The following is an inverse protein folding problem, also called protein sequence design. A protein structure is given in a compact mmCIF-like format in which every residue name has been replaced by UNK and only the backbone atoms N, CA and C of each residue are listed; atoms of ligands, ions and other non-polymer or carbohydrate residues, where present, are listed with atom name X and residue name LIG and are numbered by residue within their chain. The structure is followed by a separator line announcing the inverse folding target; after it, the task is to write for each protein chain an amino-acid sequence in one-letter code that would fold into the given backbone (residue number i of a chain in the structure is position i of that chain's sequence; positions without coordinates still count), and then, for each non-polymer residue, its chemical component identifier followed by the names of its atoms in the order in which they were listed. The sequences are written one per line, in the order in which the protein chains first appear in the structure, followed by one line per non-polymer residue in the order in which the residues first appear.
data_IF_850017255239
#
_entry.id   IF_850017255239
#
_cell.length_a   1.000
_cell.length_b   1.000
_cell.length_c   1.000
_cell.angle_alpha   90.00
_cell.angle_beta   90.00
_cell.angle_gamma   90.00
#
_symmetry.space_group_name_H-M   'P 1'
#
loop_
_entity.id
_entity.type
_entity.pdbx_description
1 polymer ?
#
# COMPACT_ATOMS: atom_id res chain seq x y z
N UNK A 1 4.40 40.91 31.22
CA UNK A 1 5.33 39.66 31.32
C UNK A 1 4.49 39.24 30.30
N UNK A 2 5.96 39.38 29.09
CA UNK A 2 5.70 38.93 27.89
C UNK A 2 6.35 37.21 27.90
N UNK A 3 5.57 36.21 27.77
CA UNK A 3 5.56 35.16 28.27
C UNK A 3 6.48 34.69 26.56
N UNK A 4 7.73 34.38 26.73
CA UNK A 4 8.94 34.01 25.37
C UNK A 4 8.15 32.35 25.09
N UNK A 5 7.62 31.80 24.53
CA UNK A 5 7.49 30.20 24.12
C UNK A 5 8.57 30.15 23.48
N UNK A 6 8.90 29.48 24.50
CA UNK A 6 10.74 28.45 24.09
C UNK A 6 10.49 27.54 23.23
N UNK A 7 10.99 27.96 21.92
CA UNK A 7 10.81 26.52 20.58
C UNK A 7 11.12 25.46 20.88
N UNK A 8 10.95 24.41 21.45
CA UNK A 8 11.11 22.81 21.87
C UNK A 8 12.83 22.73 20.84
N UNK A 9 13.90 22.16 21.42
CA UNK A 9 14.93 21.75 20.76
C UNK A 9 14.12 20.88 19.48
N UNK A 10 14.54 20.86 17.96
CA UNK A 10 14.77 20.09 16.61
C UNK A 10 15.53 18.95 17.44
N UNK A 11 14.39 17.25 17.59
CA UNK A 11 14.98 15.91 17.75
C UNK A 11 15.57 15.82 16.61
N UNK A 12 16.90 15.54 17.18
CA UNK A 12 18.41 15.63 15.90
C UNK A 12 18.44 14.73 15.30
N UNK A 13 17.36 14.41 14.42
CA UNK A 13 17.29 13.03 13.23
C UNK A 13 16.27 13.39 12.48
N UNK A 14 15.28 14.01 12.64
CA UNK A 14 14.09 13.73 11.90
C UNK A 14 14.06 15.31 10.54
N UNK A 15 14.09 14.92 9.40
CA UNK A 15 14.22 15.87 8.52
C UNK A 15 12.95 16.73 8.84
N UNK A 16 12.79 17.71 9.83
CA UNK A 16 11.87 19.09 9.80
C UNK A 16 10.62 18.59 10.37
N UNK A 17 10.69 17.12 11.34
CA UNK A 17 9.85 16.84 12.35
C UNK A 17 8.66 16.12 12.05
N UNK A 18 8.21 15.71 12.42
CA UNK A 18 7.51 14.03 12.65
C UNK A 18 6.65 14.15 11.74
N UNK A 19 5.76 15.40 11.31
CA UNK A 19 4.08 15.82 10.61
C UNK A 19 4.76 16.11 9.35
N UNK A 20 6.27 16.49 9.04
CA UNK A 20 6.40 16.97 8.00
C UNK A 20 6.51 15.58 7.07
N UNK A 21 6.32 15.80 5.49
CA UNK A 21 6.56 14.81 4.60
C UNK A 21 7.94 13.92 4.82
N UNK A 22 9.16 14.48 4.92
CA UNK A 22 10.35 14.09 4.66
C UNK A 22 10.38 13.18 6.35
N UNK A 23 10.08 13.54 7.17
CA UNK A 23 9.51 12.87 8.40
C UNK A 23 8.92 11.24 8.36
N UNK A 24 7.69 11.54 7.61
CA UNK A 24 6.75 10.27 6.93
C UNK A 24 7.57 9.27 6.29
N UNK A 25 8.35 10.14 5.32
CA UNK A 25 9.28 8.91 4.20
C UNK A 25 10.68 8.87 4.90
N UNK A 26 10.99 9.44 6.26
CA UNK A 26 11.69 8.31 6.85
C UNK A 26 11.27 7.38 7.39
N UNK A 27 9.90 7.29 8.16
CA UNK A 27 9.36 5.85 9.00
C UNK A 27 9.11 5.21 7.93
N UNK A 28 8.31 5.18 7.00
CA UNK A 28 8.07 4.98 5.56
C UNK A 28 8.88 3.93 4.99
N UNK A 29 10.44 4.08 4.96
CA UNK A 29 11.48 3.28 4.27
C UNK A 29 11.57 2.33 5.55
N UNK A 30 11.65 2.09 6.92
CA UNK A 30 11.80 1.49 7.61
C UNK A 30 11.13 0.00 7.20
N UNK A 31 9.71 0.12 7.29
CA UNK A 31 9.23 -0.88 6.11
C UNK A 31 9.50 -1.55 4.89
N UNK A 32 10.30 -0.96 4.32
CA UNK A 32 10.77 -0.70 3.05
C UNK A 32 9.49 -0.43 2.20
N UNK A 33 8.69 0.78 2.51
CA UNK A 33 7.77 1.38 1.69
C UNK A 33 8.67 2.19 0.59
N UNK A 34 8.15 1.90 -0.83
CA UNK A 34 8.81 3.22 -1.35
C UNK A 34 8.04 4.42 -1.07
N UNK A 35 8.97 5.38 -1.18
CA UNK A 35 8.55 7.12 -0.72
C UNK A 35 7.26 7.78 -1.80
N UNK A 36 7.26 7.41 -3.21
CA UNK A 36 6.16 7.56 -4.28
C UNK A 36 4.77 6.56 -3.76
N UNK A 37 5.35 5.78 -3.19
CA UNK A 37 3.68 4.72 -2.21
C UNK A 37 2.84 5.93 -1.08
N UNK A 38 3.53 6.53 -0.97
CA UNK A 38 2.93 7.67 0.82
C UNK A 38 2.20 8.37 0.47
N UNK A 39 0.75 7.60 0.10
CA UNK A 39 -0.69 8.57 -0.59
C UNK A 39 -1.08 8.97 0.73
N UNK A 40 -2.44 9.71 0.23
CA UNK A 40 -3.17 10.38 1.41
C UNK A 40 -3.46 9.71 2.80
N UNK A 41 -3.22 8.85 3.38
CA UNK A 41 -2.92 7.83 4.65
C UNK A 41 -1.95 7.00 4.40
N UNK A 42 -1.26 6.92 5.73
CA UNK A 42 0.20 5.94 6.12
C UNK A 42 -0.31 5.52 7.05
N UNK A 43 -0.94 3.97 7.65
CA UNK A 43 -1.20 3.14 8.91
C UNK A 43 0.40 2.92 8.87
N UNK A 44 0.98 3.15 10.22
CA UNK A 44 2.04 2.32 10.91
C UNK A 44 1.91 1.38 11.89
N UNK A 45 1.92 -0.16 12.07
CA UNK A 45 1.74 -0.81 13.42
C UNK A 45 2.54 -0.82 14.39
N UNK A 46 2.29 -1.91 15.42
CA UNK A 46 2.80 -1.77 16.51
C UNK A 46 4.06 -2.59 15.66
N UNK A 47 4.23 -2.81 14.77
CA UNK A 47 5.51 -4.16 14.08
C UNK A 47 6.96 -2.88 13.91
N UNK A 48 6.80 -2.01 14.18
CA UNK A 48 7.44 -0.63 13.34
C UNK A 48 7.88 -0.02 14.74
N UNK A 49 8.09 -0.35 15.69
CA UNK A 49 8.01 0.35 17.05
C UNK A 49 7.77 1.19 17.60
N UNK A 50 6.07 1.51 17.36
CA UNK A 50 4.79 2.25 17.91
C UNK A 50 4.07 0.99 18.75
N UNK A 51 3.65 2.20 20.06
CA UNK A 51 2.79 1.38 21.40
C UNK A 51 1.48 1.36 20.78
N UNK A 52 0.94 2.00 19.85
CA UNK A 52 -0.13 2.16 19.22
C UNK A 52 -0.58 2.05 17.52
N UNK A 53 -1.40 1.98 17.24
CA UNK A 53 -1.44 1.56 15.48
C UNK A 53 -1.75 3.34 15.04
N UNK A 54 -0.48 3.89 14.40
CA UNK A 54 -0.49 5.37 14.21
C UNK A 54 -0.79 5.30 12.89
N UNK A 55 -1.94 6.65 12.51
CA UNK A 55 -1.70 6.79 11.48
C UNK A 55 -1.39 8.66 10.63
N UNK A 56 -1.24 8.48 9.81
CA UNK A 56 -0.94 9.95 9.24
C UNK A 56 -1.58 10.12 8.10
N UNK A 57 -2.16 11.17 8.13
CA UNK A 57 -2.47 11.65 7.33
C UNK A 57 -2.80 12.86 6.56
N UNK A 58 -2.69 13.22 5.60
CA UNK A 58 -2.15 14.32 4.43
C UNK A 58 -3.03 15.41 4.74
N UNK A 59 -2.59 16.36 5.16
CA UNK A 59 -3.31 17.95 5.29
C UNK A 59 -3.55 18.35 4.11
N UNK A 60 -4.97 19.06 4.09
CA UNK A 60 -5.38 19.29 2.65
C UNK A 60 -4.77 20.42 1.69
N UNK A 61 -4.14 20.90 3.19
CA UNK A 61 -2.67 22.26 2.43
C UNK A 61 -1.73 21.56 1.88
N UNK A 62 -1.57 20.69 1.90
CA UNK A 62 0.25 19.58 1.63
C UNK A 62 0.98 20.10 2.53
N UNK A 63 1.02 20.87 3.54
CA UNK A 63 2.14 21.26 3.99
C UNK A 63 2.74 19.85 4.99
N UNK A 64 1.62 18.76 5.43
CA UNK A 64 2.45 18.18 6.47
C UNK A 64 1.33 16.71 6.49
N UNK A 65 1.90 15.96 7.31
CA UNK A 65 0.53 14.56 7.99
C UNK A 65 -0.03 15.14 9.61
N UNK A 66 -0.82 15.02 9.70
CA UNK A 66 -1.70 14.98 11.08
C UNK A 66 -1.43 13.03 11.49
N UNK A 67 -0.68 13.34 12.73
CA UNK A 67 -0.64 12.25 13.35
C UNK A 67 -1.98 11.73 13.82
N UNK A 68 -2.44 10.68 13.87
CA UNK A 68 -3.34 9.92 15.09
C UNK A 68 -3.50 8.34 15.26
N UNK A 69 -3.29 8.30 16.72
CA UNK A 69 -3.90 6.96 17.06
C UNK A 69 -5.44 6.96 17.56
N UNK A 70 -5.60 6.01 17.62
CA UNK A 70 -7.23 5.73 18.39
C UNK A 70 -7.91 6.56 19.03
N UNK A 71 -7.13 7.11 20.00
CA UNK A 71 -7.31 7.70 21.54
C UNK A 71 -6.98 9.50 21.22
N UNK A 72 -6.04 9.70 20.47
CA UNK A 72 -5.11 11.55 20.27
C UNK A 72 -4.93 11.51 18.82
N UNK A 73 -5.46 12.93 18.50
CA UNK A 73 -5.02 12.78 17.22
C UNK A 73 -4.43 14.66 17.35
N UNK A 74 -3.55 15.14 16.75
CA UNK A 74 -2.93 16.24 16.48
C UNK A 74 -3.47 17.38 15.68
N UNK A 75 -5.09 16.65 15.41
CA UNK A 75 -5.92 17.94 14.31
C UNK A 75 -6.41 18.81 14.73
N UNK A 76 -6.47 20.37 14.71
CA UNK A 76 -7.08 21.10 14.89
C UNK A 76 -9.14 20.81 16.04
N UNK A 77 -9.44 19.48 14.90
CA UNK A 77 -10.96 19.21 15.47
C UNK A 77 -10.82 18.56 16.74
N UNK A 78 -9.85 17.80 16.93
CA UNK A 78 -9.93 16.89 18.17
C UNK A 78 -9.04 17.59 19.35
N UNK A 79 -8.28 18.82 18.96
CA UNK A 79 -7.48 19.59 20.15
C UNK A 79 -9.02 20.37 20.69
N UNK A 80 -9.55 20.81 19.97
CA UNK A 80 -10.71 22.48 20.07
C UNK A 80 -12.06 21.30 20.72
N UNK A 81 -12.46 20.06 19.91
CA UNK A 81 -13.76 19.60 20.47
C UNK A 81 -13.56 18.77 21.41
N UNK A 82 -12.25 18.02 21.80
CA UNK A 82 -12.53 16.78 22.65
C UNK A 82 -12.95 15.50 22.22
N UNK A 83 -13.24 15.68 21.12
CA UNK A 83 -14.13 14.15 20.37
C UNK A 83 -13.77 13.50 19.33
N UNK A 84 -14.16 12.36 18.71
CA UNK A 84 -13.22 11.54 17.91
C UNK A 84 -13.53 12.11 16.66
N UNK A 85 -12.15 12.77 16.12
CA UNK A 85 -12.11 13.02 14.77
C UNK A 85 -12.13 12.57 13.73
N UNK A 86 -12.36 13.14 12.44
CA UNK A 86 -12.49 12.37 11.26
C UNK A 86 -11.12 11.45 10.96
N UNK A 87 -10.23 12.05 11.60
CA UNK A 87 -8.88 11.27 11.01
C UNK A 87 -8.67 9.91 11.99
N UNK A 88 -9.45 10.03 13.36
CA UNK A 88 -9.67 8.80 14.09
C UNK A 88 -10.83 7.57 13.59
N UNK A 89 -11.82 8.13 12.64
CA UNK A 89 -12.60 7.18 12.24
C UNK A 89 -12.03 6.68 11.05
N UNK A 90 -11.33 7.55 10.45
CA UNK A 90 -10.47 6.83 9.08
C UNK A 90 -9.53 5.99 9.46
N UNK A 91 -8.48 6.00 10.42
CA UNK A 91 -7.70 5.08 10.96
C UNK A 91 -8.32 3.89 11.11
N UNK A 92 -9.51 3.92 11.82
CA UNK A 92 -10.46 2.27 12.30
C UNK A 92 -10.61 2.02 11.17
N UNK A 93 -11.57 3.21 10.09
CA UNK A 93 -11.86 1.63 8.63
C UNK A 93 -10.44 1.31 7.99
N UNK A 94 -9.28 2.13 8.12
CA UNK A 94 -8.36 1.45 7.46
C UNK A 94 -7.81 -0.12 8.41
N UNK A 95 -7.67 0.50 9.31
CA UNK A 95 -7.80 -1.06 10.34
C UNK A 95 -8.61 -2.24 10.21
N UNK A 96 -10.09 -1.75 9.83
CA UNK A 96 -11.14 -2.36 9.83
C UNK A 96 -10.61 -3.19 8.30
N UNK A 97 -10.72 -2.19 7.63
CA UNK A 97 -9.67 -3.27 5.89
C UNK A 97 -8.72 -3.73 5.83
N UNK A 98 -7.87 -3.10 6.71
CA UNK A 98 -6.13 -4.59 6.80
C UNK A 98 -6.42 -5.66 8.02
N UNK A 99 -7.88 -5.46 8.45
CA UNK A 99 -7.84 -6.74 9.48
C UNK A 99 -8.90 -7.82 8.34
N UNK A 100 -9.59 -7.57 7.86
CA UNK A 100 -10.38 -8.19 6.61
C UNK A 100 -10.05 -9.08 5.40
N UNK A 101 -8.88 -8.28 5.14
CA UNK A 101 -8.32 -8.74 3.65
C UNK A 101 -9.00 -7.93 3.17
N UNK A 102 -8.00 -8.63 1.45
CA UNK A 102 -8.79 -8.43 0.02
C UNK A 102 -10.50 -8.74 0.21
N UNK A 103 -11.07 -7.66 0.21
CA UNK A 103 -12.48 -7.90 0.01
C UNK A 103 -12.75 -8.02 -1.38
N UNK A 104 -13.33 -8.87 -1.70
CA UNK A 104 -14.08 -9.05 -3.00
C UNK A 104 -15.29 -7.85 -3.39
N UNK A 105 -14.91 -7.30 -4.48
CA UNK A 105 -16.06 -6.52 -4.97
C UNK A 105 -17.82 -7.00 -4.40
N UNK A 106 -18.45 -6.13 -4.57
CA UNK A 106 -20.16 -6.90 -4.35
C UNK A 106 -20.66 -7.77 -5.10
N UNK A 107 -21.09 -8.47 -4.93
CA UNK A 107 -21.67 -9.42 -6.12
C UNK A 107 -20.85 -10.67 -6.22
N UNK A 108 -18.91 -10.27 -5.89
CA UNK A 108 -18.22 -11.04 -5.99
C UNK A 108 -18.46 -12.47 -4.87
N UNK A 109 -18.95 -13.71 -5.07
CA UNK A 109 -19.12 -14.66 -4.09
C UNK A 109 -17.42 -15.54 -3.87
N UNK A 110 -16.66 -16.04 -3.01
CA UNK A 110 -15.50 -16.42 -2.50
C UNK A 110 -15.32 -17.98 -3.14
N UNK A 111 -14.82 -18.40 -4.14
CA UNK A 111 -14.95 -19.94 -4.66
C UNK A 111 -14.56 -20.62 -2.93
N UNK A 112 -14.93 -21.67 -2.86
CA UNK A 112 -14.68 -23.02 -2.29
C UNK A 112 -13.16 -23.30 -2.27
N UNK A 113 -12.36 -23.72 -1.54
CA UNK A 113 -11.15 -24.35 -0.93
C UNK A 113 -11.24 -25.44 -2.40
N UNK A 114 -12.76 -26.54 -2.47
CA UNK A 114 -12.31 -27.02 -3.59
C UNK A 114 -12.42 -27.12 -4.70
N UNK A 115 -13.27 -25.66 -5.14
CA UNK A 115 -13.22 -24.93 -6.26
C UNK A 115 -11.91 -24.44 -6.61
N UNK A 116 -11.21 -23.96 -5.63
CA UNK A 116 -9.73 -23.45 -5.65
C UNK A 116 -8.78 -24.28 -6.63
N UNK A 117 -8.94 -25.35 -5.58
CA UNK A 117 -8.22 -26.66 -6.17
C UNK A 117 -8.54 -27.64 -7.54
N UNK A 118 -10.04 -27.05 -7.74
CA UNK A 118 -9.98 -27.73 -9.02
C UNK A 118 -10.00 -26.55 -10.59
N UNK A 119 -9.51 -25.44 -9.86
CA UNK A 119 -9.55 -24.66 -11.16
C UNK A 119 -7.78 -24.36 -11.34
N UNK A 120 -6.76 -24.85 -10.11
CA UNK A 120 -5.49 -24.81 -10.26
C UNK A 120 -5.34 -25.67 -11.26
N UNK A 121 -5.73 -26.96 -10.71
CA UNK A 121 -5.46 -28.14 -11.26
C UNK A 121 -5.83 -27.93 -13.04
N UNK A 122 -7.16 -27.41 -13.25
CA UNK A 122 -7.42 -27.09 -14.83
C UNK A 122 -6.29 -26.30 -15.50
N UNK A 123 -5.51 -25.39 -14.69
CA UNK A 123 -4.73 -24.26 -14.69
C UNK A 123 -3.49 -25.04 -15.46
N UNK A 124 -3.25 -25.92 -14.44
CA UNK A 124 -1.72 -26.49 -14.71
C UNK A 124 -2.25 -27.23 -15.75
N UNK A 125 -2.62 -28.56 -16.37
CA UNK A 125 -2.61 -29.28 -16.86
C UNK A 125 -3.04 -28.40 -18.28
N UNK A 126 -3.60 -27.39 -18.65
CA UNK A 126 -3.51 -26.00 -19.98
C UNK A 126 -2.44 -26.29 -19.79
N UNK A 127 -1.60 -25.55 -18.97
CA UNK A 127 -0.03 -25.21 -18.76
C UNK A 127 0.79 -26.11 -19.56
N UNK A 128 0.72 -27.06 -18.73
CA UNK A 128 1.49 -28.46 -19.41
C UNK A 128 1.22 -28.49 -20.71
N UNK A 129 -0.01 -28.58 -21.36
CA UNK A 129 -0.54 -28.66 -22.45
C UNK A 129 0.37 -27.94 -23.43
N UNK A 130 0.46 -26.88 -23.11
CA UNK A 130 0.90 -25.39 -23.57
C UNK A 130 2.72 -25.67 -23.86
N UNK A 131 3.04 -25.80 -22.52
CA UNK A 131 4.28 -26.34 -22.83
C UNK A 131 5.20 -27.22 -23.53
N UNK A 132 4.21 -27.96 -23.91
CA UNK A 132 3.96 -29.89 -24.70
C UNK A 132 4.42 -28.71 -26.10
N UNK A 133 3.07 -28.48 -26.21
CA UNK A 133 2.72 -27.68 -27.77
C UNK A 133 4.11 -26.63 -28.51
N UNK A 134 4.55 -25.72 -27.14
CA UNK A 134 5.56 -25.11 -27.61
C UNK A 134 7.23 -26.00 -27.28
N UNK A 135 7.06 -26.92 -27.26
CA UNK A 135 8.53 -27.86 -27.05
C UNK A 135 8.29 -28.71 -28.35
N UNK A 136 6.96 -28.90 -29.13
CA UNK A 136 6.82 -29.78 -30.67
C UNK A 136 7.37 -28.44 -31.25
N UNK A 137 6.66 -27.60 -30.66
CA UNK A 137 6.66 -26.04 -32.03
C UNK A 137 8.16 -26.29 -32.39
N UNK A 138 8.31 -25.98 -34.02
CA UNK A 138 9.65 -25.58 -34.60
C UNK A 138 9.61 -24.24 -34.33
N UNK A 139 11.01 -24.18 -33.52
CA UNK A 139 11.69 -22.78 -33.49
C UNK A 139 11.72 -21.59 -34.22
N UNK A 140 11.10 -20.76 -34.04
CA UNK A 140 10.45 -19.52 -35.07
C UNK A 140 12.04 -19.25 -35.49
N UNK A 141 12.23 -19.20 -36.62
CA UNK A 141 13.25 -18.34 -37.76
C UNK A 141 13.80 -17.08 -36.96
N UNK A 142 15.14 -17.27 -36.55
CA UNK A 142 15.64 -16.24 -36.24
C UNK A 142 16.42 -15.32 -36.79
N UNK A 143 16.06 -16.00 -38.72
CA UNK A 143 16.33 -14.80 -39.68
C UNK A 143 16.44 -13.18 -39.27
N UNK A 144 16.90 -12.34 -39.01
CA UNK A 144 16.60 -10.68 -39.04
C UNK A 144 15.80 -10.15 -39.81
N UNK A 145 15.40 -11.32 -40.72
CA UNK A 145 14.29 -10.60 -42.22
C UNK A 145 13.18 -10.34 -41.62
N UNK A 146 12.50 -9.83 -41.03
CA UNK A 146 11.06 -9.91 -40.72
C UNK A 146 10.10 -10.02 -42.31
N UNK A 147 9.03 -11.10 -41.45
CA UNK A 147 7.83 -10.97 -42.04
C UNK A 147 7.95 -12.26 -43.45
N UNK A 148 7.49 -13.66 -42.60
CA UNK A 148 7.06 -15.06 -42.96
C UNK A 148 6.58 -15.17 -43.80
N UNK A 149 7.33 -15.09 -45.44
CA UNK A 149 5.70 -15.94 -46.59
C UNK A 149 5.97 -17.25 -46.64
N UNK A 150 5.15 -17.99 -46.58
CA UNK A 150 4.96 -19.60 -46.26
C UNK A 150 6.05 -20.02 -47.38
N UNK A 151 6.71 -21.05 -47.69
CA UNK A 151 7.59 -21.72 -48.66
C UNK A 151 6.38 -22.26 -49.66
N UNK A 152 5.87 -22.40 -50.20
CA UNK A 152 5.36 -23.38 -51.41
C UNK A 152 5.57 -24.27 -52.00
N UNK A 153 5.72 -25.68 -51.21
CA UNK A 153 5.31 -26.70 -51.62
C UNK A 153 6.07 -26.88 -53.15
N UNK A 154 6.65 -26.96 -53.57
CA UNK A 154 6.96 -27.50 -55.04
C UNK A 154 7.60 -29.30 -55.03
#
# INVERSE_FOLDING_TARGET
MQATTQTATKAAGLPDGLHHRRGVEYLAAAPGMEPDKIGAAVVFGVEIGFSEATGFFKESKGRGYWMTTLNECSCPSFMYRGGPCKHQKRLAEELQKRAAGPSLPAGVVPLSSEDLEARRRRIAERNAKRAEERARAPKPSTSPRGFNMPEVIA
#
